data_IF_768266987291
#
_entry.id   IF_768266987291
#
_cell.length_a   1.000
_cell.length_b   1.000
_cell.length_c   1.000
_cell.angle_alpha   90.00
_cell.angle_beta   90.00
_cell.angle_gamma   90.00
#
_symmetry.space_group_name_H-M   'P 1'
#
loop_
_entity.id
_entity.type
_entity.pdbx_description
1 polymer ?
#
# COMPACT_ATOMS: atom_id res chain seq x y z
N UNK A 1 -3.59 13.58 26.14
CA UNK A 1 -5.12 12.78 26.50
C UNK A 1 -4.92 11.95 25.21
N UNK A 2 -5.59 10.84 25.18
CA UNK A 2 -5.97 10.23 24.20
C UNK A 2 -7.53 10.33 23.46
N UNK A 3 -7.48 10.77 22.17
CA UNK A 3 -9.02 10.96 21.79
C UNK A 3 -8.98 9.58 20.79
N UNK A 4 -10.33 9.35 21.62
CA UNK A 4 -11.05 7.75 20.83
C UNK A 4 -11.78 8.49 19.36
N UNK A 5 -11.54 7.80 18.37
CA UNK A 5 -12.73 8.78 17.00
C UNK A 5 -14.21 8.49 17.40
N UNK A 6 -15.33 8.61 17.30
CA UNK A 6 -16.47 8.49 17.68
C UNK A 6 -17.20 8.38 16.33
N UNK A 7 -16.42 7.96 14.91
CA UNK A 7 -17.00 7.74 13.85
C UNK A 7 -16.70 5.70 13.49
N UNK A 8 -15.55 5.92 14.19
CA UNK A 8 -15.36 4.63 14.34
C UNK A 8 -15.46 3.10 15.26
N UNK A 9 -15.13 4.22 16.52
CA UNK A 9 -15.68 3.54 17.97
C UNK A 9 -17.48 3.64 18.13
N UNK A 10 -17.64 2.87 18.22
CA UNK A 10 -18.92 2.80 18.84
C UNK A 10 -19.16 3.72 20.59
N UNK A 11 -20.55 3.95 20.35
CA UNK A 11 -20.81 4.45 22.19
C UNK A 11 -20.42 3.22 23.10
N UNK A 12 -20.90 1.87 22.81
CA UNK A 12 -20.64 1.02 23.61
C UNK A 12 -19.40 0.17 24.30
N UNK A 13 -18.49 0.22 22.48
CA UNK A 13 -17.21 0.09 22.58
C UNK A 13 -16.45 0.59 23.97
N UNK A 14 -16.70 2.47 23.36
CA UNK A 14 -15.77 3.35 24.12
C UNK A 14 -16.36 3.75 25.59
N UNK A 15 -17.50 2.94 26.06
CA UNK A 15 -18.16 2.59 27.79
C UNK A 15 -16.94 1.46 28.06
N UNK A 16 -17.07 0.45 27.14
CA UNK A 16 -16.50 -0.86 27.67
C UNK A 16 -14.76 -0.40 28.10
N UNK A 17 -14.10 0.39 26.84
CA UNK A 17 -12.67 0.84 26.74
C UNK A 17 -12.39 1.83 28.17
N UNK A 18 -13.46 2.55 28.34
CA UNK A 18 -12.92 3.48 29.41
C UNK A 18 -13.57 2.77 30.87
N UNK A 19 -14.21 1.86 31.02
CA UNK A 19 -14.34 0.79 31.72
C UNK A 19 -13.11 -0.02 32.49
N UNK A 20 -12.52 -0.35 31.15
CA UNK A 20 -11.43 -1.24 31.80
C UNK A 20 -10.22 -0.44 32.41
N UNK A 21 -10.11 0.87 31.43
CA UNK A 21 -9.15 1.84 31.69
C UNK A 21 -8.81 2.88 33.29
N UNK A 22 -10.36 2.84 33.64
CA UNK A 22 -10.63 3.79 34.82
C UNK A 22 -11.44 2.81 35.89
N UNK A 23 -10.99 1.01 35.86
CA UNK A 23 -11.52 0.32 36.42
C UNK A 23 -12.39 -0.28 36.85
N UNK A 24 -13.41 0.55 36.21
CA UNK A 24 -15.10 0.22 36.63
C UNK A 24 -15.46 -1.05 36.27
N UNK A 25 -14.78 -1.65 35.41
CA UNK A 25 -14.84 -3.06 34.68
C UNK A 25 -13.67 -3.94 35.07
N UNK A 26 -13.74 -4.68 35.96
CA UNK A 26 -12.57 -6.06 36.71
C UNK A 26 -12.23 -6.45 34.94
N UNK A 27 -11.14 -7.01 34.82
CA UNK A 27 -10.47 -7.64 34.01
C UNK A 27 -8.80 -7.97 34.59
N UNK A 28 -8.14 -8.90 34.27
CA UNK A 28 -7.04 -9.85 34.19
C UNK A 28 -5.87 -8.48 33.44
N UNK A 29 -6.00 -7.98 32.36
CA UNK A 29 -5.11 -7.17 31.62
C UNK A 29 -6.17 -6.01 30.67
N UNK A 30 -6.41 -5.22 31.39
CA UNK A 30 -7.22 -3.98 31.40
C UNK A 30 -6.79 -2.89 30.33
N UNK A 31 -5.38 -2.69 29.89
CA UNK A 31 -4.92 -2.19 28.91
C UNK A 31 -5.05 -3.24 27.92
N UNK A 32 -4.58 -4.36 27.65
CA UNK A 32 -4.60 -5.64 26.74
C UNK A 32 -6.26 -5.54 26.29
N UNK A 33 -7.09 -5.40 26.94
CA UNK A 33 -8.27 -5.88 26.69
C UNK A 33 -9.29 -4.19 26.20
N UNK A 34 -8.56 -3.31 26.64
CA UNK A 34 -9.19 -1.80 26.24
C UNK A 34 -8.63 -1.74 24.63
N UNK A 35 -7.35 -2.09 24.20
CA UNK A 35 -6.64 -2.31 23.29
C UNK A 35 -7.34 -3.14 22.05
N UNK A 36 -7.61 -4.16 22.42
CA UNK A 36 -8.17 -5.20 21.62
C UNK A 36 -9.24 -4.50 21.58
N UNK A 37 -10.81 -3.97 22.00
CA UNK A 37 -11.92 -3.73 21.85
C UNK A 37 -11.81 -2.61 20.14
N UNK A 38 -10.62 -1.86 20.72
CA UNK A 38 -10.78 -0.67 19.83
C UNK A 38 -9.99 -0.78 18.97
N UNK A 39 -9.11 -2.00 18.33
CA UNK A 39 -8.21 -2.49 17.02
C UNK A 39 -9.94 -3.21 16.44
N UNK A 40 -10.48 -4.00 17.48
CA UNK A 40 -11.43 -4.93 16.73
C UNK A 40 -12.41 -3.73 15.47
N UNK A 41 -12.89 -2.33 16.30
CA UNK A 41 -13.81 -1.17 16.36
C UNK A 41 -13.34 -0.78 14.78
N UNK A 42 -11.71 -0.67 14.94
CA UNK A 42 -11.04 -0.23 13.07
C UNK A 42 -11.25 -1.55 12.33
N UNK A 43 -11.21 -2.57 12.45
CA UNK A 43 -11.18 -3.51 11.49
C UNK A 43 -12.72 -3.60 11.19
N UNK A 44 -13.73 -3.84 11.76
CA UNK A 44 -14.98 -3.55 11.50
C UNK A 44 -15.26 -2.25 10.65
N UNK A 45 -14.56 -1.06 11.18
CA UNK A 45 -14.88 0.13 10.27
C UNK A 45 -14.45 -0.04 8.67
N UNK A 46 -13.14 -0.03 9.00
CA UNK A 46 -12.71 -0.67 7.73
C UNK A 46 -12.75 -1.97 6.48
N UNK A 47 -13.56 -2.89 7.18
CA UNK A 47 -14.59 -4.10 6.69
C UNK A 47 -15.48 -3.18 5.47
N UNK A 48 -15.91 -2.06 5.82
CA UNK A 48 -17.21 -1.42 5.06
C UNK A 48 -16.52 -1.08 3.43
N UNK A 49 -15.10 -0.66 3.65
CA UNK A 49 -14.91 -0.54 2.52
C UNK A 49 -13.92 -1.31 1.93
N UNK A 50 -13.45 -2.01 2.71
CA UNK A 50 -12.22 -3.48 2.15
C UNK A 50 -12.69 -4.66 2.92
N UNK A 51 -13.90 -5.18 2.69
CA UNK A 51 -14.00 -6.33 2.68
C UNK A 51 -13.47 -7.50 2.40
N UNK A 52 -12.70 -7.68 1.46
CA UNK A 52 -11.31 -8.48 1.38
C UNK A 52 -10.47 -8.25 2.15
N UNK A 53 -10.17 -7.67 2.90
CA UNK A 53 -9.16 -7.00 3.55
C UNK A 53 -8.94 -7.29 5.39
N UNK A 54 -10.60 -7.09 5.49
CA UNK A 54 -10.84 -7.20 6.80
C UNK A 54 -12.11 -7.94 7.21
N UNK A 55 -12.38 -8.53 8.08
CA UNK A 55 -13.15 -9.80 8.78
C UNK A 55 -14.58 -8.96 9.12
N UNK A 56 -15.87 -8.85 8.95
CA UNK A 56 -17.35 -8.91 9.24
C UNK A 56 -17.35 -9.07 11.16
N UNK A 57 -16.86 -10.22 11.65
CA UNK A 57 -17.01 -10.65 12.66
C UNK A 57 -15.98 -11.48 13.29
N UNK A 58 -15.03 -11.31 14.25
CA UNK A 58 -13.99 -11.88 14.87
C UNK A 58 -14.56 -13.72 15.32
N UNK A 59 -14.67 -14.34 14.37
CA UNK A 59 -14.60 -15.81 14.48
C UNK A 59 -13.03 -16.11 15.08
N UNK A 60 -13.15 -17.42 15.63
CA UNK A 60 -11.99 -17.75 16.20
C UNK A 60 -10.83 -17.52 15.47
N UNK A 61 -10.72 -17.67 13.90
CA UNK A 61 -9.94 -16.98 12.90
C UNK A 61 -9.61 -15.89 13.15
N UNK A 62 -10.44 -14.92 13.04
CA UNK A 62 -10.17 -13.01 12.99
C UNK A 62 -9.39 -12.43 14.38
N UNK A 63 -8.42 -12.21 14.27
CA UNK A 63 -7.03 -11.61 15.32
C UNK A 63 -6.97 -12.61 16.83
N UNK A 64 -6.18 -13.83 16.65
CA UNK A 64 -5.40 -13.88 17.58
C UNK A 64 -4.48 -12.59 17.73
N UNK A 65 -5.16 -12.02 18.96
CA UNK A 65 -4.45 -10.71 19.36
C UNK A 65 -3.50 -11.00 19.88
N UNK A 66 -1.85 -10.96 19.85
CA UNK A 66 -0.76 -11.60 20.13
C UNK A 66 -1.18 -11.04 21.75
N UNK A 67 -0.02 -11.21 22.31
CA UNK A 67 -0.15 -11.63 24.13
C UNK A 67 1.09 -10.47 24.16
N UNK A 68 0.98 -9.38 24.68
CA UNK A 68 2.18 -8.73 25.22
C UNK A 68 2.44 -7.72 24.23
N UNK A 69 1.04 -7.53 23.01
CA UNK A 69 1.39 -6.07 22.07
C UNK A 69 1.81 -4.48 22.96
N UNK A 70 1.32 -4.85 24.22
CA UNK A 70 1.71 -2.92 24.97
C UNK A 70 3.19 -3.07 25.11
N UNK A 71 3.52 -3.88 25.46
CA UNK A 71 5.06 -4.11 25.81
C UNK A 71 6.40 -2.73 25.22
N UNK A 72 6.73 -2.22 25.48
CA UNK A 72 7.83 -1.54 25.01
C UNK A 72 8.84 -2.21 24.24
N UNK A 73 9.06 -2.97 23.74
CA UNK A 73 9.74 -3.70 22.75
C UNK A 73 8.56 -5.05 21.63
N UNK A 74 7.38 -4.87 22.16
CA UNK A 74 6.13 -5.13 21.26
C UNK A 74 6.60 -5.27 19.69
N UNK A 75 6.08 -5.90 18.71
CA UNK A 75 6.13 -5.73 16.99
C UNK A 75 5.24 -4.51 17.23
N UNK A 76 4.21 -4.43 17.77
CA UNK A 76 3.43 -3.14 17.46
C UNK A 76 4.64 -1.72 17.37
N UNK A 77 5.04 -1.83 19.29
CA UNK A 77 5.59 -0.43 19.49
C UNK A 77 7.00 -0.30 18.51
N UNK A 78 6.75 -1.67 17.69
CA UNK A 78 8.32 -1.20 16.52
C UNK A 78 7.70 -0.57 15.77
N UNK A 79 6.32 -1.85 14.46
CA UNK A 79 6.46 -0.96 13.98
C UNK A 79 5.48 0.57 14.04
N UNK A 80 5.13 1.15 14.95
CA UNK A 80 4.38 2.22 14.90
C UNK A 80 5.73 3.89 14.94
N UNK A 81 7.47 2.76 15.75
CA UNK A 81 8.00 3.91 15.35
C UNK A 81 8.66 3.90 14.10
N UNK A 82 8.91 3.04 13.33
CA UNK A 82 8.96 2.68 12.18
C UNK A 82 8.58 3.29 10.86
N UNK A 83 6.83 3.13 10.81
CA UNK A 83 5.83 3.43 10.43
C UNK A 83 5.07 4.52 10.58
N UNK A 84 6.16 5.49 10.92
CA UNK A 84 5.48 7.01 11.62
C UNK A 84 5.14 7.57 10.25
N UNK A 85 4.00 8.66 10.68
CA UNK A 85 2.98 9.57 10.03
C UNK A 85 4.04 10.28 8.52
N UNK A 86 5.47 10.75 8.89
CA UNK A 86 6.27 11.27 7.58
C UNK A 86 5.97 9.48 6.41
N UNK A 87 6.97 8.95 7.09
CA UNK A 87 7.31 7.36 6.58
C UNK A 87 5.86 7.15 5.55
N UNK A 88 4.98 6.99 6.56
CA UNK A 88 3.36 6.72 5.41
C UNK A 88 3.09 7.67 4.35
N UNK A 89 3.70 9.02 4.53
CA UNK A 89 3.20 9.39 3.42
C UNK A 89 3.90 8.91 1.76
N UNK A 90 5.06 8.38 1.71
CA UNK A 90 5.39 7.34 0.78
C UNK A 90 5.11 6.32 0.18
N UNK A 91 4.96 6.16 -0.86
CA UNK A 91 3.50 4.88 -1.24
C UNK A 91 4.87 4.03 -1.57
N UNK A 92 6.14 4.42 -1.30
CA UNK A 92 7.40 3.01 -1.62
C UNK A 92 7.01 2.47 -0.19
N UNK A 93 6.60 2.60 1.01
CA UNK A 93 6.10 2.07 2.37
C UNK A 93 6.05 0.76 1.84
N UNK A 94 4.83 0.77 1.05
CA UNK A 94 3.57 -0.21 0.61
C UNK A 94 4.46 -1.47 0.37
N UNK A 95 5.17 -0.45 -1.46
CA UNK A 95 5.96 -1.39 -2.01
C UNK A 95 7.27 -2.36 -1.15
N UNK A 96 7.90 -1.70 -0.29
CA UNK A 96 8.69 -2.19 0.65
C UNK A 96 8.19 -3.42 1.57
N UNK A 97 7.10 -3.15 1.35
CA UNK A 97 6.38 -3.94 2.68
C UNK A 97 5.94 -5.42 1.84
N UNK A 98 5.76 -5.11 0.71
CA UNK A 98 5.47 -6.09 -0.33
C UNK A 98 6.26 -6.72 -0.16
N UNK A 99 7.63 -6.35 -0.65
CA UNK A 99 9.03 -7.10 -1.53
C UNK A 99 9.53 -7.83 0.03
N UNK A 100 9.38 -7.52 0.74
CA UNK A 100 10.17 -8.20 2.13
C UNK A 100 9.50 -8.65 3.20
N UNK A 101 8.07 -9.17 2.38
CA UNK A 101 7.12 -9.44 2.86
C UNK A 101 7.41 -11.51 3.56
N UNK A 102 8.59 -11.47 2.21
CA UNK A 102 8.94 -13.46 1.77
C UNK A 102 10.15 -13.16 1.56
N UNK A 103 10.85 -12.58 2.14
CA UNK A 103 12.46 -11.91 2.07
C UNK A 103 13.34 -13.21 2.40
N UNK A 104 13.10 -13.89 3.04
CA UNK A 104 13.10 -15.19 4.03
C UNK A 104 13.33 -16.14 2.40
N UNK A 105 12.28 -16.82 2.28
CA UNK A 105 12.03 -17.20 1.16
C UNK A 105 12.13 -17.29 -0.67
N UNK A 106 12.59 -15.46 -0.42
CA UNK A 106 13.44 -15.26 -2.21
C UNK A 106 14.83 -15.53 -1.45
N UNK A 107 15.40 -15.19 -0.62
CA UNK A 107 16.88 -15.72 -0.18
C UNK A 107 17.11 -17.18 -0.34
N UNK A 108 16.53 -18.11 0.30
CA UNK A 108 16.71 -19.44 0.28
C UNK A 108 16.26 -19.87 -1.04
N UNK A 109 15.53 -19.11 -2.28
CA UNK A 109 15.22 -19.48 -4.02
C UNK A 109 16.48 -18.92 -4.27
N UNK A 110 17.25 -17.82 -4.31
CA UNK A 110 18.39 -17.22 -4.96
C UNK A 110 19.33 -18.00 -4.52
N UNK A 111 19.75 -18.56 -3.05
CA UNK A 111 20.36 -19.61 -2.92
C UNK A 111 20.47 -20.55 -3.71
N UNK A 112 19.43 -21.13 -4.11
CA UNK A 112 19.09 -22.58 -4.88
C UNK A 112 19.54 -22.08 -6.14
N UNK A 113 19.80 -20.78 -6.98
CA UNK A 113 20.14 -20.29 -8.14
C UNK A 113 21.46 -20.62 -8.61
N UNK A 114 22.10 -20.04 -7.25
CA UNK A 114 23.37 -20.04 -7.19
C UNK A 114 23.57 -21.87 -7.32
N UNK A 115 23.12 -22.74 -6.68
CA UNK A 115 23.43 -24.31 -7.22
C UNK A 115 22.93 -24.66 -8.39
N UNK A 116 22.98 -23.86 -9.56
CA UNK A 116 22.05 -24.22 -10.64
C UNK A 116 20.62 -24.71 -10.23
N UNK A 117 19.77 -24.65 -9.50
CA UNK A 117 18.66 -25.26 -9.18
C UNK A 117 17.62 -24.32 -10.26
N UNK A 118 17.27 -24.88 -10.87
CA UNK A 118 15.96 -23.14 -11.86
C UNK A 118 14.74 -23.32 -10.79
N UNK A 119 14.00 -22.57 -11.43
CA UNK A 119 12.73 -22.00 -10.50
C UNK A 119 11.48 -22.67 -10.80
N UNK A 120 11.32 -23.27 -10.36
CA UNK A 120 9.79 -23.95 -10.11
C UNK A 120 8.62 -23.38 -9.64
N UNK A 121 7.56 -24.07 -10.11
CA UNK A 121 5.91 -22.93 -10.05
C UNK A 121 6.52 -22.62 -8.43
N UNK A 122 6.65 -23.40 -7.42
CA UNK A 122 6.95 -22.51 -5.89
C UNK A 122 7.89 -21.36 -6.04
N UNK A 123 8.87 -21.44 -6.62
CA UNK A 123 9.52 -20.61 -6.31
C UNK A 123 9.54 -19.62 -7.09
N UNK A 124 8.79 -19.65 -8.77
CA UNK A 124 8.40 -18.11 -9.39
C UNK A 124 7.86 -16.87 -8.67
N UNK A 125 6.89 -17.25 -7.54
CA UNK A 125 6.82 -15.98 -6.75
C UNK A 125 7.47 -15.51 -6.02
N UNK A 126 8.46 -15.86 -5.25
CA UNK A 126 9.47 -15.59 -4.21
C UNK A 126 10.63 -14.75 -5.24
N UNK A 127 10.95 -15.57 -6.69
CA UNK A 127 11.94 -14.84 -7.21
C UNK A 127 11.23 -13.61 -7.82
N UNK A 128 10.19 -13.55 -7.90
CA UNK A 128 9.33 -11.98 -9.23
C UNK A 128 8.94 -11.12 -8.59
N UNK A 129 8.71 -11.58 -7.23
CA UNK A 129 8.20 -10.29 -6.04
C UNK A 129 8.83 -9.35 -6.17
N UNK A 130 9.25 -8.54 -6.94
CA UNK A 130 10.37 -7.26 -7.09
C UNK A 130 8.99 -5.76 -6.95
N UNK A 131 9.15 -5.23 -6.24
CA UNK A 131 8.96 -3.65 -6.24
C UNK A 131 9.57 -2.70 -7.36
N UNK A 132 8.69 -1.76 -7.86
CA UNK A 132 9.06 -0.96 -8.77
C UNK A 132 9.92 0.04 -8.24
N UNK A 133 10.90 0.99 -7.85
CA UNK A 133 11.20 2.25 -7.73
C UNK A 133 10.63 3.00 -8.21
N UNK A 134 10.28 4.44 -7.55
CA UNK A 134 9.59 5.51 -8.02
C UNK A 134 9.93 5.83 -9.30
N UNK A 135 11.47 6.02 -9.62
CA UNK A 135 12.25 6.97 -10.38
C UNK A 135 11.60 6.12 -11.63
N UNK A 136 11.77 4.98 -11.34
CA UNK A 136 11.43 4.01 -12.72
C UNK A 136 10.07 3.93 -13.50
N UNK A 137 9.04 3.89 -12.30
CA UNK A 137 7.57 4.18 -12.38
C UNK A 137 7.59 5.44 -13.21
N UNK A 138 7.95 6.31 -13.10
CA UNK A 138 7.82 7.86 -13.41
C UNK A 138 8.67 7.74 -14.56
N UNK A 139 9.95 7.46 -15.03
CA UNK A 139 9.99 7.29 -16.55
C UNK A 139 9.50 6.51 -17.42
N UNK A 140 8.98 5.71 -17.14
CA UNK A 140 8.15 4.30 -17.42
C UNK A 140 6.66 5.19 -18.23
N UNK A 141 5.87 5.73 -17.01
CA UNK A 141 4.94 6.53 -17.41
C UNK A 141 5.15 7.68 -18.32
N UNK A 142 6.15 8.79 -17.65
CA UNK A 142 6.24 10.21 -18.24
C UNK A 142 6.38 9.58 -20.11
N UNK A 143 7.48 8.58 -20.33
CA UNK A 143 7.70 8.36 -21.66
C UNK A 143 6.45 7.18 -22.31
N UNK A 144 5.96 7.09 -21.63
CA UNK A 144 4.63 6.35 -22.13
C UNK A 144 3.45 7.09 -22.63
N UNK A 145 2.55 7.09 -21.29
CA UNK A 145 1.19 7.80 -21.32
C UNK A 145 1.58 9.49 -21.52
N UNK A 146 2.29 10.14 -20.68
CA UNK A 146 3.15 11.13 -20.96
C UNK A 146 3.47 11.76 -22.71
N UNK A 147 4.11 11.31 -23.21
CA UNK A 147 4.19 10.76 -24.59
C UNK A 147 3.23 10.75 -25.17
N UNK A 148 2.35 9.83 -25.39
CA UNK A 148 1.13 9.70 -26.31
C UNK A 148 0.66 11.36 -26.21
N UNK A 149 0.60 11.64 -24.98
CA UNK A 149 -0.52 13.11 -24.74
C UNK A 149 0.37 14.07 -25.10
N UNK A 150 1.89 14.31 -25.13
CA UNK A 150 2.94 14.74 -25.68
C UNK A 150 2.93 15.40 -27.33
N UNK A 151 2.49 13.92 -27.92
CA UNK A 151 2.18 13.99 -29.06
C UNK A 151 1.24 14.73 -29.89
N UNK A 152 -0.42 14.37 -29.21
CA UNK A 152 -1.45 14.74 -29.30
C UNK A 152 -1.57 16.06 -29.29
N UNK A 153 -0.87 17.18 -28.10
CA UNK A 153 -1.27 17.98 -27.70
C UNK A 153 1.14 18.48 -27.02
N UNK A 154 0.90 18.78 -28.32
CA UNK A 154 2.66 19.48 -28.40
C UNK A 154 2.63 21.16 -27.77
N UNK A 155 2.02 21.76 -27.42
CA UNK A 155 2.16 22.71 -26.87
C UNK A 155 1.42 23.01 -25.10
N UNK A 156 1.21 21.18 -24.73
CA UNK A 156 0.91 21.25 -23.49
C UNK A 156 2.33 21.57 -22.68
N UNK A 157 1.87 21.82 -21.13
CA UNK A 157 2.65 22.13 -20.34
C UNK A 157 3.09 21.15 -19.39
N UNK A 158 2.26 19.84 -19.44
CA UNK A 158 2.58 18.67 -19.13
C UNK A 158 4.11 18.15 -18.75
N UNK A 159 4.72 18.16 -19.67
CA UNK A 159 6.51 18.37 -19.72
C UNK A 159 6.87 18.68 -18.57
N UNK A 160 6.64 19.87 -17.89
CA UNK A 160 7.21 20.51 -17.09
C UNK A 160 6.85 19.92 -15.96
N UNK A 161 6.07 19.19 -15.85
CA UNK A 161 5.36 18.21 -14.23
C UNK A 161 6.58 16.79 -14.64
N UNK A 162 6.58 16.29 -16.05
CA UNK A 162 7.85 15.11 -15.74
C UNK A 162 8.87 14.87 -15.81
N UNK A 163 9.26 14.71 -14.65
CA UNK A 163 11.09 15.00 -14.26
C UNK A 163 11.87 14.19 -14.68
N UNK A 164 11.13 12.99 -15.36
CA UNK A 164 11.67 11.98 -15.98
C UNK A 164 11.61 11.83 -18.01
N UNK A 165 10.85 12.73 -18.06
CA UNK A 165 10.38 12.98 -19.51
C UNK A 165 11.43 13.17 -20.82
N UNK A 166 11.85 12.38 -21.60
CA UNK A 166 12.77 12.50 -22.90
C UNK A 166 12.17 12.97 -24.01
N UNK A 167 12.29 14.01 -24.10
CA UNK A 167 12.22 14.81 -25.21
C UNK A 167 12.54 14.18 -26.08
N UNK A 168 11.66 13.49 -27.64
CA UNK A 168 11.67 12.42 -28.55
C UNK A 168 13.14 13.56 -29.59
N UNK A 169 14.27 13.02 -30.31
CA UNK A 169 15.22 13.94 -31.03
C UNK A 169 14.34 13.88 -32.68
N UNK A 170 13.83 12.67 -32.90
CA UNK A 170 13.18 12.96 -34.44
C UNK A 170 11.45 13.39 -34.17
N UNK A 171 11.03 13.51 -34.99
CA UNK A 171 9.60 13.49 -35.37
C UNK A 171 8.68 12.48 -35.23
N UNK A 172 7.79 12.16 -34.46
CA UNK A 172 7.40 10.85 -34.59
C UNK A 172 5.92 11.10 -34.37
N UNK A 173 5.72 10.96 -36.03
CA UNK A 173 4.14 10.78 -36.85
C UNK A 173 3.60 9.66 -36.72
N UNK A 174 4.04 8.41 -36.28
CA UNK A 174 3.41 7.14 -36.34
C UNK A 174 2.41 7.20 -34.57
N UNK A 175 1.94 7.68 -33.86
CA UNK A 175 1.01 7.40 -32.67
C UNK A 175 -0.42 7.58 -33.18
N UNK A 176 -1.05 7.18 -31.90
CA UNK A 176 -2.49 7.08 -31.73
C UNK A 176 -3.13 7.73 -31.27
N UNK A 177 -3.93 9.24 -32.22
CA UNK A 177 -4.75 9.78 -32.21
C UNK A 177 -5.72 9.57 -30.84
N UNK A 178 -5.83 10.78 -29.97
CA UNK A 178 -6.40 11.25 -29.49
C UNK A 178 -7.28 12.29 -29.13
N UNK A 179 -8.50 12.72 -28.94
CA UNK A 179 -9.61 13.83 -29.00
C UNK A 179 -9.75 14.26 -27.78
N UNK A 180 -9.69 13.91 -26.30
CA UNK A 180 -10.16 13.83 -25.23
C UNK A 180 -9.10 13.02 -24.18
N UNK A 181 -9.12 13.48 -22.96
CA UNK A 181 -8.82 12.56 -21.73
C UNK A 181 -9.27 11.31 -21.47
N UNK A 182 -10.55 11.05 -21.88
CA UNK A 182 -11.31 10.59 -21.92
C UNK A 182 -11.48 8.88 -22.59
N UNK A 183 -10.61 9.36 -23.54
CA UNK A 183 -10.54 8.19 -24.63
C UNK A 183 -8.94 7.32 -24.28
N UNK A 184 -8.15 7.86 -23.43
CA UNK A 184 -6.83 6.85 -22.81
C UNK A 184 -7.19 5.78 -21.61
N UNK A 185 -7.31 5.13 -22.05
CA UNK A 185 -7.08 3.59 -20.91
C UNK A 185 -5.42 3.20 -21.00
N UNK A 186 -5.32 2.49 -19.38
CA UNK A 186 -4.06 2.25 -18.74
C UNK A 186 -4.15 0.77 -18.40
N UNK A 187 -3.48 -0.09 -18.57
CA UNK A 187 -3.16 -1.32 -17.78
C UNK A 187 -2.02 -1.93 -17.58
N UNK A 188 -1.66 -2.19 -16.11
CA UNK A 188 -0.92 -3.18 -15.78
C UNK A 188 -0.99 -4.50 -15.13
N UNK A 189 -0.62 -5.44 -15.55
CA UNK A 189 -1.48 -6.81 -15.64
C UNK A 189 -0.84 -7.50 -14.49
N UNK A 190 0.42 -6.88 -14.11
CA UNK A 190 1.11 -7.60 -12.55
C UNK A 190 1.20 -5.94 -12.17
N UNK A 191 0.26 -5.25 -11.74
CA UNK A 191 0.54 -4.08 -10.96
C UNK A 191 1.05 -4.27 -9.98
N UNK A 192 1.12 -5.51 -9.04
CA UNK A 192 1.96 -5.66 -7.20
C UNK A 192 0.97 -4.34 -6.66
N UNK A 193 1.86 -4.03 -6.05
CA UNK A 193 0.71 -2.52 -5.07
C UNK A 193 0.28 -1.56 -5.90
N UNK A 194 0.36 -1.47 -6.92
CA UNK A 194 -0.65 -0.64 -7.68
C UNK A 194 0.42 0.93 -8.29
N UNK A 195 1.72 0.74 -8.09
CA UNK A 195 2.94 1.86 -8.08
C UNK A 195 2.26 2.40 -9.26
N UNK A 196 2.51 1.91 -10.58
CA UNK A 196 2.29 2.46 -11.95
C UNK A 196 1.06 3.00 -11.85
N UNK A 197 -0.18 2.59 -11.81
CA UNK A 197 -1.23 2.78 -11.83
C UNK A 197 -1.63 4.08 -10.59
N UNK A 198 -1.00 4.05 -9.73
CA UNK A 198 -1.20 5.34 -8.62
C UNK A 198 -0.46 6.61 -9.31
N UNK A 199 1.04 7.04 -9.60
CA UNK A 199 1.44 7.68 -10.75
C UNK A 199 0.64 7.83 -12.52
N UNK A 200 0.53 7.36 -13.09
CA UNK A 200 -0.53 7.30 -14.00
C UNK A 200 -1.52 8.05 -13.74
N UNK A 201 -2.57 7.57 -12.28
CA UNK A 201 -3.49 8.30 -11.98
C UNK A 201 -3.47 10.32 -11.61
N UNK A 202 -1.90 10.44 -11.24
CA UNK A 202 -1.84 11.46 -10.80
C UNK A 202 -1.46 12.18 -12.16
N UNK A 203 -0.53 11.67 -13.02
CA UNK A 203 -0.45 12.04 -14.50
C UNK A 203 -1.72 12.61 -15.51
N UNK A 204 -2.96 11.50 -15.32
CA UNK A 204 -4.42 11.81 -15.74
C UNK A 204 -4.70 13.08 -15.68
N UNK A 205 -4.89 12.78 -13.96
CA UNK A 205 -4.91 14.43 -13.44
C UNK A 205 -4.82 15.49 -13.70
N UNK A 206 -3.42 15.33 -14.28
CA UNK A 206 -2.86 16.78 -14.42
C UNK A 206 -3.01 17.19 -16.19
N UNK A 207 -3.67 15.84 -16.68
CA UNK A 207 -4.22 16.23 -18.17
C UNK A 207 -5.72 16.45 -18.30
N UNK A 208 -6.54 16.09 -17.28
CA UNK A 208 -7.66 16.43 -17.54
C UNK A 208 -8.29 17.96 -16.55
#
# INVERSE_FOLDING_TARGET
>A
RASIDPEVVSQQARESVLGLLNGTRRSGDPQGEAYALLLTEYCRYWNRSMPFMFEREANFTGLLIPANLLADDSFLNRAVKVLNAEICQDVEVIGWLYQFYISDRKDEVFAGFKKSKKAGAEEIPAATQLFTPHWIVRYLVDNSLGRLWMLNRPDSRLAQQMDYYVTPVDDETNFRAINSPEELKIIDPACGSGHMLTYAFDLLYLIY
#
